data_IF_933837534000
#
_entry.id   IF_933837534000
#
_cell.length_a   1.000
_cell.length_b   1.000
_cell.length_c   1.000
_cell.angle_alpha   90.00
_cell.angle_beta   90.00
_cell.angle_gamma   90.00
#
_symmetry.space_group_name_H-M   'P 1'
#
loop_
_entity.id
_entity.type
_entity.pdbx_description
1 polymer ?
#
# COMPACT_ATOMS: atom_id res chain seq x y z
N UNK A 1 -4.14 9.97 30.41
CA UNK A 1 -3.96 10.12 29.23
C UNK A 1 -3.47 11.11 28.10
N UNK A 2 -3.17 11.15 27.19
CA UNK A 2 -3.03 11.81 26.50
C UNK A 2 -3.61 12.68 25.65
N UNK A 3 -3.57 13.84 24.60
CA UNK A 3 -4.58 14.46 24.40
C UNK A 3 -4.98 13.69 22.77
N UNK A 4 -3.84 13.14 22.17
CA UNK A 4 -4.19 12.22 20.95
C UNK A 4 -4.79 11.19 21.42
N UNK A 5 -4.48 10.70 22.17
CA UNK A 5 -4.91 8.97 22.84
C UNK A 5 -6.43 9.48 23.16
N UNK A 6 -7.05 10.53 23.76
CA UNK A 6 -8.10 11.05 24.11
C UNK A 6 -9.05 11.23 22.50
N UNK A 7 -8.34 11.35 21.67
CA UNK A 7 -8.98 11.69 20.43
C UNK A 7 -9.56 10.30 19.53
N UNK A 8 -8.17 9.73 19.76
CA UNK A 8 -8.36 8.49 19.32
C UNK A 8 -9.82 7.25 19.80
N UNK A 9 -9.59 7.28 21.06
CA UNK A 9 -10.69 6.75 22.14
C UNK A 9 -12.44 6.85 21.77
N UNK A 10 -12.55 8.46 21.71
CA UNK A 10 -13.71 9.32 21.09
C UNK A 10 -13.67 8.34 19.83
N UNK A 11 -12.96 8.09 18.66
CA UNK A 11 -13.58 7.81 17.59
C UNK A 11 -13.76 6.49 17.60
N UNK A 12 -13.30 5.74 18.14
CA UNK A 12 -13.45 4.62 18.42
C UNK A 12 -14.86 4.06 19.16
N UNK A 13 -15.19 5.00 20.01
CA UNK A 13 -16.30 5.18 21.00
C UNK A 13 -17.32 5.76 20.51
N UNK A 14 -17.17 6.74 19.45
CA UNK A 14 -18.51 7.35 18.30
C UNK A 14 -18.89 6.06 17.65
N UNK A 15 -18.03 5.78 16.55
CA UNK A 15 -18.23 4.19 16.13
C UNK A 15 -19.25 3.21 16.46
N UNK A 16 -18.51 2.97 18.08
CA UNK A 16 -19.20 1.68 18.26
C UNK A 16 -20.65 1.94 19.01
N UNK A 17 -20.78 3.18 19.50
CA UNK A 17 -22.29 3.76 19.84
C UNK A 17 -22.96 4.46 18.52
N UNK A 18 -22.65 4.77 16.98
CA UNK A 18 -23.16 4.69 16.31
C UNK A 18 -23.61 2.92 15.70
N UNK A 19 -22.71 2.31 16.17
CA UNK A 19 -23.63 0.77 15.32
C UNK A 19 -24.20 0.24 16.79
N UNK A 20 -24.10 0.44 18.10
CA UNK A 20 -25.13 0.06 19.02
C UNK A 20 -26.71 0.76 18.51
N UNK A 21 -26.91 2.08 18.07
CA UNK A 21 -28.10 2.65 18.06
C UNK A 21 -28.24 2.37 16.39
N UNK A 22 -27.70 1.98 15.57
CA UNK A 22 -28.32 1.19 13.93
C UNK A 22 -28.68 -0.62 14.42
N UNK A 23 -28.57 -1.41 15.88
CA UNK A 23 -28.37 -2.87 16.06
C UNK A 23 -30.01 -2.35 16.60
N UNK A 24 -29.99 -1.59 17.49
CA UNK A 24 -31.25 -0.60 18.27
C UNK A 24 -32.26 -0.21 17.03
N UNK A 25 -32.06 -0.35 16.35
CA UNK A 25 -32.90 0.71 14.85
C UNK A 25 -33.16 1.54 14.98
N UNK A 26 -32.42 2.72 16.29
CA UNK A 26 -32.37 3.87 16.51
C UNK A 26 -31.87 4.79 15.77
N UNK A 27 -32.22 5.88 15.77
CA UNK A 27 -32.00 6.95 15.18
C UNK A 27 -31.71 8.16 15.78
N UNK A 28 -30.55 9.18 15.90
CA UNK A 28 -30.14 10.44 16.28
C UNK A 28 -30.28 11.71 15.32
N UNK A 29 -30.96 12.72 15.83
CA UNK A 29 -30.82 13.71 14.77
C UNK A 29 -29.31 14.75 14.94
N UNK A 30 -28.53 14.63 16.12
CA UNK A 30 -27.38 14.43 16.35
C UNK A 30 -26.68 14.33 17.44
N UNK A 31 -25.76 13.92 17.35
CA UNK A 31 -24.47 13.30 18.64
C UNK A 31 -24.78 14.53 19.39
N UNK A 32 -24.99 14.16 20.86
CA UNK A 32 -24.60 14.98 22.09
C UNK A 32 -24.00 14.05 23.22
N UNK A 33 -23.36 14.81 23.75
CA UNK A 33 -22.16 14.64 24.69
C UNK A 33 -22.76 13.33 25.82
N UNK A 34 -23.91 13.89 26.46
CA UNK A 34 -24.75 13.64 27.33
C UNK A 34 -25.25 12.10 27.07
N UNK A 35 -25.91 11.76 26.19
CA UNK A 35 -26.16 10.44 25.73
C UNK A 35 -25.19 9.52 25.09
N UNK A 36 -23.91 10.07 24.42
CA UNK A 36 -22.69 9.30 24.09
C UNK A 36 -22.07 8.82 25.22
N UNK A 37 -21.68 9.43 26.43
CA UNK A 37 -21.15 9.04 28.00
C UNK A 37 -22.47 7.73 28.43
N UNK A 38 -23.58 8.15 28.20
CA UNK A 38 -24.17 7.39 29.14
C UNK A 38 -24.54 5.91 27.69
N UNK A 39 -24.43 5.91 27.00
CA UNK A 39 -24.21 4.93 26.01
C UNK A 39 -22.83 3.94 25.77
N UNK A 40 -21.86 4.64 26.04
CA UNK A 40 -20.35 4.15 26.16
C UNK A 40 -19.75 3.56 27.26
N UNK A 41 -20.36 3.87 28.52
CA UNK A 41 -19.96 4.56 29.75
C UNK A 41 -18.61 4.74 29.90
N UNK A 42 -18.14 5.90 29.59
CA UNK A 42 -17.49 6.77 28.88
C UNK A 42 -16.56 6.89 30.35
N UNK A 43 -14.95 6.54 30.47
CA UNK A 43 -14.48 6.14 31.83
C UNK A 43 -13.72 7.35 32.28
N UNK A 44 -13.50 8.85 31.41
CA UNK A 44 -12.84 9.41 31.81
C UNK A 44 -13.25 11.18 31.29
N UNK A 45 -13.01 11.88 31.89
CA UNK A 45 -13.36 13.90 31.99
C UNK A 45 -14.41 13.49 30.89
N UNK A 46 -15.48 14.81 30.82
CA UNK A 46 -16.52 14.92 30.55
C UNK A 46 -16.32 15.36 28.93
N UNK A 47 -17.23 14.37 28.02
CA UNK A 47 -16.60 15.17 26.90
C UNK A 47 -17.43 16.16 26.15
N UNK A 48 -16.36 16.95 25.52
CA UNK A 48 -16.65 18.21 25.17
C UNK A 48 -17.84 18.35 23.57
N UNK A 49 -18.37 18.78 23.49
CA UNK A 49 -19.26 18.79 22.04
C UNK A 49 -18.25 19.24 21.29
N UNK A 50 -16.98 20.05 21.28
CA UNK A 50 -16.04 20.73 20.14
C UNK A 50 -15.66 19.26 19.79
N UNK A 51 -14.73 18.23 20.92
CA UNK A 51 -14.28 16.78 21.02
C UNK A 51 -15.39 15.83 20.14
N UNK A 52 -16.29 15.50 20.46
CA UNK A 52 -17.43 14.77 20.13
C UNK A 52 -17.32 15.45 18.36
N UNK A 53 -17.77 16.79 17.93
CA UNK A 53 -17.93 16.73 16.80
C UNK A 53 -16.80 16.50 15.63
N UNK A 54 -15.86 17.00 16.59
CA UNK A 54 -14.10 16.77 15.84
C UNK A 54 -14.33 15.14 15.59
N UNK A 55 -14.71 14.37 16.40
CA UNK A 55 -14.50 13.00 16.27
C UNK A 55 -15.36 12.76 15.04
N UNK A 56 -16.18 12.71 14.93
CA UNK A 56 -17.60 12.84 14.13
C UNK A 56 -16.76 13.23 12.29
N UNK A 57 -16.65 14.55 12.62
CA UNK A 57 -16.33 14.83 11.23
C UNK A 57 -15.24 14.06 10.98
N UNK A 58 -14.47 13.84 11.79
CA UNK A 58 -13.15 12.81 10.90
C UNK A 58 -13.54 11.61 10.42
N UNK A 59 -14.23 10.72 11.33
CA UNK A 59 -14.98 9.67 10.72
C UNK A 59 -16.13 9.36 9.51
N UNK A 60 -16.77 10.86 9.37
CA UNK A 60 -17.19 11.39 7.99
C UNK A 60 -16.18 11.56 7.06
N UNK A 61 -15.15 12.26 6.80
CA UNK A 61 -13.89 12.76 6.20
C UNK A 61 -13.21 11.22 5.67
N UNK A 62 -13.29 10.25 6.58
CA UNK A 62 -12.55 8.71 6.21
C UNK A 62 -13.68 7.98 6.04
N UNK A 63 -14.83 8.47 5.69
CA UNK A 63 -16.10 7.28 5.17
C UNK A 63 -16.70 6.26 5.62
N UNK A 64 -16.35 6.40 7.06
CA UNK A 64 -17.02 5.45 8.47
C UNK A 64 -18.53 6.14 8.27
N UNK A 65 -19.06 7.32 8.53
CA UNK A 65 -20.11 7.76 9.14
C UNK A 65 -20.32 8.80 7.88
N UNK A 66 -22.07 8.74 7.95
CA UNK A 66 -22.52 9.37 6.42
C UNK A 66 -23.39 10.31 7.68
N UNK A 67 -23.65 11.50 7.10
CA UNK A 67 -25.08 12.81 7.81
C UNK A 67 -24.38 14.20 7.10
N UNK A 68 -25.29 14.78 7.40
CA UNK A 68 -25.42 16.52 6.64
C UNK A 68 -24.47 17.19 7.54
N UNK A 69 -23.18 17.13 7.02
CA UNK A 69 -22.29 17.99 7.36
C UNK A 69 -22.94 19.62 7.35
N UNK A 70 -22.87 20.53 8.65
CA UNK A 70 -23.23 22.21 8.71
C UNK A 70 -21.87 22.86 8.45
N UNK A 71 -22.03 24.00 7.76
CA UNK A 71 -20.96 24.76 8.06
C UNK A 71 -20.23 25.34 9.42
N UNK A 72 -20.93 24.71 10.36
CA UNK A 72 -20.13 24.76 11.50
C UNK A 72 -19.47 23.89 12.69
N UNK A 73 -19.47 22.24 11.41
CA UNK A 73 -18.58 21.50 11.84
C UNK A 73 -19.45 20.35 12.54
N UNK A 74 -20.88 20.89 12.28
CA UNK A 74 -21.96 19.06 13.52
C UNK A 74 -22.29 18.82 12.10
N UNK A 75 -22.06 17.11 12.19
CA UNK A 75 -22.72 16.03 11.82
C UNK A 75 -23.89 15.83 12.18
N UNK A 76 -25.08 16.35 11.06
CA UNK A 76 -26.48 15.71 11.42
C UNK A 76 -26.77 15.01 10.71
N UNK A 77 -27.98 14.57 11.62
CA UNK A 77 -28.25 12.75 11.77
C UNK A 77 -26.77 12.15 11.32
N UNK A 78 -26.04 11.84 12.06
CA UNK A 78 -25.09 10.94 11.53
C UNK A 78 -24.93 9.29 11.85
N UNK A 79 -25.14 8.41 10.35
CA UNK A 79 -25.07 7.37 10.90
C UNK A 79 -24.07 6.25 10.01
N UNK A 80 -23.82 5.37 10.40
CA UNK A 80 -22.66 4.42 9.54
C UNK A 80 -22.69 4.11 8.40
N UNK A 81 -21.77 4.69 7.60
CA UNK A 81 -21.44 3.40 6.07
C UNK A 81 -21.96 2.18 6.19
N UNK A 82 -21.90 1.47 4.93
CA UNK A 82 -21.76 0.13 5.02
C UNK A 82 -20.69 -0.06 5.16
N UNK A 83 -19.23 0.41 4.91
CA UNK A 83 -18.00 0.54 5.54
C UNK A 83 -18.06 0.28 6.84
N UNK A 84 -18.67 2.00 7.66
CA UNK A 84 -18.52 1.90 8.92
C UNK A 84 -19.37 1.10 9.62
N UNK A 85 -19.99 0.11 8.98
CA UNK A 85 -21.04 -0.88 9.63
C UNK A 85 -19.96 -1.99 9.76
N UNK A 86 -19.29 -2.65 8.88
CA UNK A 86 -18.70 -3.40 8.74
C UNK A 86 -16.73 -3.55 9.67
N UNK A 87 -16.59 -2.29 9.57
CA UNK A 87 -15.33 -2.01 10.56
C UNK A 87 -15.90 -2.07 12.33
N UNK A 88 -16.96 -1.50 12.36
CA UNK A 88 -17.79 -1.48 13.82
C UNK A 88 -17.84 -2.70 14.10
N UNK A 89 -18.21 -3.82 13.37
CA UNK A 89 -18.64 -5.38 14.01
C UNK A 89 -17.10 -5.85 13.94
N UNK A 90 -16.48 -5.42 13.32
CA UNK A 90 -14.66 -6.17 13.45
C UNK A 90 -14.22 -5.90 14.80
N UNK A 91 -14.83 -5.06 15.81
CA UNK A 91 -14.06 -4.90 17.15
C UNK A 91 -12.60 -4.08 17.13
N UNK A 92 -12.30 -3.38 15.75
CA UNK A 92 -11.01 -3.35 15.59
C UNK A 92 -11.29 -1.54 15.66
N UNK A 93 -9.93 -1.15 15.88
CA UNK A 93 -9.61 0.03 16.67
C UNK A 93 -9.73 1.15 15.05
N UNK A 94 -10.28 2.60 15.42
CA UNK A 94 -9.98 3.44 14.09
C UNK A 94 -8.43 3.86 14.10
N UNK A 95 -7.64 3.73 15.42
CA UNK A 95 -6.56 4.04 15.43
C UNK A 95 -5.27 3.11 14.82
N UNK A 96 -6.30 1.81 14.39
CA UNK A 96 -5.10 1.01 14.06
C UNK A 96 -5.53 1.71 12.00
N UNK A 97 -4.84 2.02 11.94
CA UNK A 97 -4.04 2.49 10.34
C UNK A 97 -4.82 1.97 9.74
N UNK A 98 -5.74 2.67 8.55
CA UNK A 98 -6.44 0.97 7.57
C UNK A 98 -4.73 0.48 6.76
N UNK A 99 -4.22 -0.28 7.39
CA UNK A 99 -2.96 -0.81 7.29
C UNK A 99 -2.90 -2.39 7.71
N UNK A 100 -2.91 -3.29 6.55
CA UNK A 100 -3.34 -4.52 6.61
C UNK A 100 -5.23 -4.55 6.56
N UNK A 101 -6.12 -4.36 6.34
CA UNK A 101 -6.97 -4.95 5.81
C UNK A 101 -5.96 -6.39 4.99
N UNK A 102 -5.59 -7.47 5.38
CA UNK A 102 -5.18 -8.41 4.57
C UNK A 102 -6.34 -9.00 3.79
N UNK A 103 -6.35 -7.91 2.33
CA UNK A 103 -7.11 -8.36 1.31
C UNK A 103 -6.71 -9.78 0.96
N UNK A 104 -7.25 -10.43 1.27
CA UNK A 104 -7.04 -12.04 0.79
C UNK A 104 -7.98 -11.95 -0.60
N UNK A 105 -7.86 -11.24 -1.23
CA UNK A 105 -8.09 -11.45 -2.93
C UNK A 105 -7.29 -12.07 -3.19
N UNK A 106 -8.32 -13.33 -4.22
CA UNK A 106 -7.45 -14.59 -4.18
C UNK A 106 -6.64 -14.26 -5.41
N UNK A 107 -6.58 -13.10 -6.14
CA UNK A 107 -5.57 -12.26 -7.25
C UNK A 107 -4.47 -11.31 -6.49
N UNK A 108 -4.15 -11.53 -4.85
CA UNK A 108 -3.39 -10.78 -4.76
C UNK A 108 -2.57 -11.27 -3.81
N UNK A 109 -1.12 -12.18 -4.31
CA UNK A 109 -0.08 -12.65 -3.42
C UNK A 109 1.11 -11.75 -3.03
N UNK A 110 1.38 -11.18 -2.16
CA UNK A 110 2.35 -10.43 -1.46
C UNK A 110 3.11 -11.18 -0.39
N UNK A 111 4.30 -11.77 -0.68
CA UNK A 111 4.92 -12.38 -0.01
C UNK A 111 6.59 -11.64 0.58
N UNK A 112 6.75 -11.78 1.79
CA UNK A 112 7.92 -11.36 2.24
C UNK A 112 8.44 -9.04 2.79
N UNK A 113 7.20 -8.88 3.56
CA UNK A 113 7.30 -7.57 4.03
C UNK A 113 8.21 -7.67 5.09
N UNK A 114 9.42 -7.16 4.62
CA UNK A 114 10.77 -6.54 6.45
C UNK A 114 9.74 -5.33 6.40
N UNK A 115 9.00 -4.93 7.46
CA UNK A 115 8.51 -3.24 7.59
C UNK A 115 9.33 -2.01 6.46
N UNK A 116 8.18 -1.74 5.67
CA UNK A 116 8.86 -0.13 5.05
C UNK A 116 7.91 0.60 5.20
N UNK A 117 7.87 1.60 6.14
CA UNK A 117 6.98 2.63 6.45
C UNK A 117 7.02 3.42 5.54
N UNK A 118 5.77 3.82 4.86
CA UNK A 118 5.42 4.92 3.78
C UNK A 118 4.90 6.02 3.98
N UNK A 119 5.76 7.26 4.05
CA UNK A 119 4.93 8.30 4.51
C UNK A 119 4.03 9.04 3.77
N UNK A 120 2.71 9.35 3.92
CA UNK A 120 2.06 10.03 3.49
C UNK A 120 2.19 11.44 3.06
N UNK A 121 2.15 11.73 1.78
CA UNK A 121 1.95 12.95 1.12
C UNK A 121 3.21 13.71 0.73
N UNK A 122 4.25 12.17 -0.01
CA UNK A 122 5.74 12.70 -0.25
C UNK A 122 5.40 11.79 -1.58
N UNK A 123 5.56 12.56 -3.04
CA UNK A 123 5.49 12.26 -4.14
C UNK A 123 6.72 11.35 -4.64
N UNK A 124 7.84 11.80 -3.41
CA UNK A 124 9.50 11.25 -3.79
C UNK A 124 9.62 9.82 -2.86
N UNK A 125 8.63 9.38 -1.57
CA UNK A 125 8.88 8.26 -1.57
C UNK A 125 8.31 6.92 -2.31
N UNK A 126 7.04 7.22 -3.09
CA UNK A 126 6.39 6.40 -3.94
C UNK A 126 7.49 5.95 -4.99
N UNK A 127 8.20 6.73 -5.21
CA UNK A 127 8.70 7.12 -6.25
C UNK A 127 10.36 6.57 -5.68
N UNK A 128 11.09 6.70 -4.69
CA UNK A 128 12.29 6.28 -4.32
C UNK A 128 12.08 4.74 -3.83
N UNK A 129 11.01 3.83 -3.21
CA UNK A 129 10.50 2.63 -3.15
C UNK A 129 10.63 1.44 -4.50
N UNK A 130 10.01 2.54 -5.22
CA UNK A 130 9.89 1.51 -6.77
C UNK A 130 11.45 2.14 -7.50
N UNK A 131 11.72 2.52 -7.21
CA UNK A 131 13.61 3.27 -7.75
C UNK A 131 13.85 1.60 -7.32
N UNK A 132 14.03 1.62 -5.86
CA UNK A 132 14.88 1.03 -5.08
C UNK A 132 14.74 -0.87 -5.36
N UNK A 133 13.78 -0.64 -5.28
CA UNK A 133 12.71 -2.60 -5.59
C UNK A 133 13.28 -2.25 -7.30
N UNK A 134 13.28 -1.53 -7.88
CA UNK A 134 13.62 -1.65 -9.58
C UNK A 134 15.25 -1.99 -9.63
N UNK A 135 15.43 -1.16 -9.57
CA UNK A 135 17.71 -1.76 -8.74
C UNK A 135 17.71 -3.30 -8.86
N UNK A 136 17.53 -3.47 -7.40
CA UNK A 136 16.96 -4.90 -7.23
C UNK A 136 16.67 -5.64 -8.08
N UNK A 137 15.75 -5.79 -8.76
CA UNK A 137 15.25 -6.63 -10.01
C UNK A 137 16.21 -6.33 -11.36
N UNK A 138 16.73 -5.28 -11.51
CA UNK A 138 17.47 -5.11 -12.22
C UNK A 138 19.06 -5.48 -12.00
N UNK A 139 19.02 -5.92 -10.62
CA UNK A 139 20.14 -6.71 -10.29
C UNK A 139 20.28 -7.93 -10.62
N UNK A 140 19.17 -8.60 -10.27
CA UNK A 140 18.48 -10.11 -10.20
C UNK A 140 18.71 -9.81 -12.08
N UNK A 141 18.58 -9.49 -12.79
CA UNK A 141 18.40 -9.34 -14.35
C UNK A 141 19.78 -10.06 -14.88
N UNK A 142 20.88 -8.87 -13.83
CA UNK A 142 22.28 -8.99 -14.33
C UNK A 142 23.36 -10.12 -13.44
N UNK A 143 22.71 -10.71 -12.67
CA UNK A 143 23.34 -11.48 -12.37
C UNK A 143 22.69 -13.14 -13.02
N UNK A 144 21.66 -12.66 -13.54
CA UNK A 144 20.65 -14.17 -14.56
C UNK A 144 21.83 -14.32 -15.83
N UNK A 145 22.14 -12.64 -16.26
CA UNK A 145 23.01 -12.85 -17.01
C UNK A 145 24.35 -13.83 -17.11
N UNK A 146 24.92 -12.72 -16.30
CA UNK A 146 26.71 -12.90 -15.55
C UNK A 146 26.52 -14.51 -15.38
N UNK A 147 25.43 -15.30 -14.94
CA UNK A 147 25.53 -16.85 -14.79
C UNK A 147 25.02 -17.49 -15.82
N UNK A 148 24.96 -16.89 -17.46
CA UNK A 148 24.79 -17.97 -18.54
C UNK A 148 25.97 -17.37 -19.35
N UNK A 149 27.00 -16.52 -18.64
CA UNK A 149 28.05 -16.12 -19.63
C UNK A 149 29.06 -17.39 -20.04
N UNK A 150 29.55 -18.24 -18.88
CA UNK A 150 30.37 -19.17 -18.78
C UNK A 150 30.10 -20.58 -19.76
N UNK A 151 28.36 -20.62 -19.79
CA UNK A 151 27.91 -21.45 -21.06
C UNK A 151 27.67 -21.42 -22.27
N UNK A 152 27.40 -19.66 -22.48
CA UNK A 152 27.62 -19.13 -23.95
C UNK A 152 28.91 -19.63 -24.56
N UNK A 153 28.38 -20.53 -25.72
CA UNK A 153 29.73 -21.20 -26.60
C UNK A 153 29.72 -19.52 -27.41
N UNK A 154 28.60 -19.12 -27.69
CA UNK A 154 29.06 -18.19 -29.45
C UNK A 154 29.23 -16.59 -29.06
N UNK A 155 30.22 -16.64 -28.97
CA UNK A 155 31.20 -15.32 -29.14
C UNK A 155 30.59 -13.97 -29.20
N UNK A 156 29.58 -14.03 -29.68
CA UNK A 156 28.33 -12.65 -29.97
C UNK A 156 27.49 -12.51 -29.28
N UNK A 157 26.89 -13.42 -28.84
CA UNK A 157 25.89 -13.83 -28.11
C UNK A 157 26.63 -13.46 -26.13
N UNK A 158 27.66 -13.65 -26.41
CA UNK A 158 28.70 -13.52 -24.96
C UNK A 158 29.04 -12.05 -25.16
N UNK A 159 29.28 -11.64 -25.96
CA UNK A 159 29.92 -10.33 -26.06
C UNK A 159 28.11 -9.13 -26.24
N UNK A 160 27.49 -9.59 -26.26
CA UNK A 160 25.74 -9.06 -26.49
C UNK A 160 24.92 -9.21 -24.79
N UNK A 161 25.52 -10.28 -24.44
CA UNK A 161 25.14 -10.37 -23.18
C UNK A 161 25.80 -9.41 -22.35
N UNK A 162 27.02 -9.81 -22.08
CA UNK A 162 28.11 -8.57 -21.60
C UNK A 162 27.70 -7.09 -21.57
N UNK A 163 27.28 -6.65 -22.53
CA UNK A 163 26.93 -5.35 -23.39
C UNK A 163 26.07 -5.02 -22.09
N UNK A 164 24.76 -5.99 -22.35
CA UNK A 164 23.58 -5.68 -21.60
C UNK A 164 23.46 -5.77 -20.37
N UNK A 165 24.55 -6.27 -20.03
CA UNK A 165 24.82 -6.69 -18.37
C UNK A 165 25.62 -4.93 -17.37
N UNK A 166 26.44 -4.40 -18.66
CA UNK A 166 27.03 -3.27 -18.14
C UNK A 166 25.98 -2.25 -18.82
N UNK A 167 25.02 -2.04 -19.73
CA UNK A 167 23.76 -1.14 -19.77
C UNK A 167 22.85 -1.17 -19.07
N UNK A 168 22.46 -2.79 -18.12
CA UNK A 168 21.90 -2.78 -16.51
C UNK A 168 22.36 -1.47 -15.77
N UNK A 169 23.34 -1.99 -15.68
CA UNK A 169 24.48 -1.99 -14.35
C UNK A 169 24.53 -0.01 -14.58
N UNK A 170 24.95 0.64 -15.55
CA UNK A 170 24.98 2.01 -15.48
C UNK A 170 23.24 2.43 -15.72
N UNK A 171 22.09 1.71 -15.86
CA UNK A 171 20.75 2.60 -15.73
C UNK A 171 20.35 2.28 -13.89
N UNK A 172 21.15 1.26 -13.63
CA UNK A 172 20.99 1.31 -12.02
C UNK A 172 22.24 2.48 -11.14
N UNK A 173 22.30 3.37 -11.51
CA UNK A 173 23.25 4.31 -10.88
C UNK A 173 22.33 5.34 -10.60
N UNK A 174 21.85 6.12 -9.42
CA UNK A 174 20.46 6.73 -9.15
C UNK A 174 20.92 8.60 -9.76
N UNK A 175 21.76 8.50 -10.38
CA UNK A 175 21.82 10.12 -10.66
C UNK A 175 21.31 9.71 -12.64
N UNK A 176 21.35 8.85 -13.08
CA UNK A 176 21.20 8.89 -14.43
C UNK A 176 19.72 7.77 -15.05
N UNK A 177 19.10 7.22 -13.64
CA UNK A 177 17.72 6.36 -13.90
C UNK A 177 16.73 6.99 -14.31
N UNK A 178 16.64 6.90 -15.82
CA UNK A 178 15.11 6.98 -15.98
C UNK A 178 14.53 6.22 -16.04
N UNK A 179 12.55 6.07 -15.44
CA UNK A 179 12.07 5.12 -15.56
C UNK A 179 11.96 4.27 -16.87
N UNK A 180 11.74 4.81 -18.15
CA UNK A 180 11.78 4.14 -19.42
C UNK A 180 12.92 3.17 -19.59
N UNK A 181 14.19 3.14 -19.08
CA UNK A 181 15.25 2.60 -19.55
C UNK A 181 15.25 1.06 -19.37
N UNK A 182 15.27 0.85 -18.04
CA UNK A 182 14.97 -0.41 -17.34
C UNK A 182 14.27 -1.39 -18.12
N UNK A 183 12.66 -0.68 -18.37
CA UNK A 183 12.22 -1.48 -19.74
C UNK A 183 12.50 -1.76 -20.66
N UNK A 184 12.99 -0.77 -21.67
CA UNK A 184 13.93 -1.04 -22.73
C UNK A 184 15.04 -2.36 -22.26
N UNK A 185 15.53 -2.59 -21.82
CA UNK A 185 16.67 -3.24 -21.47
C UNK A 185 16.41 -4.53 -21.12
N UNK A 186 15.16 -4.78 -20.28
CA UNK A 186 14.78 -6.17 -19.77
C UNK A 186 13.71 -6.39 -20.90
N UNK A 187 13.34 -5.73 -21.74
CA UNK A 187 12.50 -6.09 -23.41
C UNK A 187 13.76 -6.44 -24.30
N UNK A 188 14.64 -6.15 -24.85
CA UNK A 188 15.74 -6.51 -25.22
C UNK A 188 16.33 -7.95 -24.44
N UNK A 189 16.60 -8.10 -23.19
CA UNK A 189 16.95 -9.50 -22.33
C UNK A 189 15.97 -10.32 -22.87
N UNK A 190 14.61 -10.19 -22.99
CA UNK A 190 13.80 -11.33 -23.20
C UNK A 190 13.61 -12.03 -24.79
N UNK A 191 13.62 -10.53 -25.31
CA UNK A 191 13.54 -10.67 -27.15
C UNK A 191 14.60 -11.31 -27.49
N UNK A 192 15.78 -10.90 -27.27
CA UNK A 192 17.28 -11.47 -28.24
C UNK A 192 17.94 -12.16 -27.85
N UNK A 193 17.83 -11.74 -26.59
CA UNK A 193 18.98 -12.34 -25.40
C UNK A 193 18.75 -14.11 -24.76
N UNK A 194 17.71 -13.94 -24.44
CA UNK A 194 17.21 -14.87 -23.79
C UNK A 194 16.48 -16.46 -24.98
N UNK A 195 16.59 -15.55 -26.18
CA UNK A 195 16.60 -16.87 -27.28
C UNK A 195 17.55 -17.48 -27.71
N UNK A 196 18.51 -16.22 -28.19
CA UNK A 196 20.10 -16.75 -28.39
C UNK A 196 20.83 -17.45 -26.72
N UNK A 197 20.43 -17.52 -26.08
CA UNK A 197 21.11 -18.08 -25.02
C UNK A 197 20.33 -19.72 -24.63
N UNK A 198 19.20 -19.35 -24.82
CA UNK A 198 18.36 -20.72 -24.84
C UNK A 198 18.78 -21.83 -25.87
N UNK A 199 18.94 -20.95 -27.08
CA UNK A 199 19.60 -21.89 -28.14
C UNK A 199 21.13 -22.42 -28.08
N UNK A 200 22.17 -21.48 -27.04
CA UNK A 200 23.74 -21.53 -27.29
C UNK A 200 24.02 -22.52 -25.82
N UNK A 201 22.99 -22.18 -24.77
CA UNK A 201 23.71 -22.46 -23.40
C UNK A 201 22.54 -23.34 -22.93
N UNK A 202 21.15 -23.89 -23.53
CA UNK A 202 20.43 -24.24 -22.64
C UNK A 202 18.73 -23.36 -22.25
N UNK A 203 17.92 -24.06 -22.59
CA UNK A 203 16.79 -23.41 -22.30
C UNK A 203 16.34 -23.08 -21.27
N UNK A 204 17.13 -23.84 -19.73
CA UNK A 204 16.77 -23.34 -18.64
C UNK A 204 17.58 -21.92 -17.96
N UNK A 205 18.57 -21.58 -18.77
CA UNK A 205 19.20 -20.30 -18.76
C UNK A 205 18.72 -19.15 -19.35
N UNK A 206 18.42 -19.93 -20.38
CA UNK A 206 17.39 -18.93 -21.00
C UNK A 206 15.69 -18.44 -20.07
N UNK A 207 15.06 -19.28 -19.80
CA UNK A 207 14.24 -19.30 -18.85
C UNK A 207 14.23 -18.42 -17.90
N UNK A 208 15.52 -18.78 -17.02
CA UNK A 208 16.07 -18.17 -16.02
C UNK A 208 15.85 -16.29 -16.54
N UNK A 209 16.58 -15.76 -17.50
CA UNK A 209 16.71 -14.25 -18.05
C UNK A 209 15.42 -13.95 -18.16
N UNK A 210 14.19 -14.63 -18.92
CA UNK A 210 12.99 -14.27 -18.90
C UNK A 210 12.32 -14.17 -17.37
N UNK A 211 12.69 -14.50 -16.46
CA UNK A 211 12.23 -14.50 -15.30
C UNK A 211 12.48 -13.41 -14.57
N UNK A 212 13.52 -13.29 -14.53
CA UNK A 212 14.30 -12.07 -14.07
C UNK A 212 13.89 -10.94 -14.81
N UNK A 213 13.46 -11.23 -16.09
CA UNK A 213 13.39 -9.66 -16.75
C UNK A 213 11.96 -8.80 -16.50
N UNK A 214 10.88 -10.01 -16.60
CA UNK A 214 9.89 -10.21 -16.51
C UNK A 214 9.43 -8.59 -15.52
N UNK A 215 9.40 -8.49 -14.24
CA UNK A 215 8.97 -7.45 -13.35
C UNK A 215 9.74 -6.06 -13.59
N UNK A 216 10.82 -6.07 -14.66
CA UNK A 216 10.94 -4.71 -15.10
C UNK A 216 10.29 -4.10 -16.28
N UNK A 217 9.29 -5.32 -16.82
CA UNK A 217 8.65 -4.58 -17.94
C UNK A 217 7.00 -4.46 -17.59
N UNK A 218 6.69 -5.24 -16.27
CA UNK A 218 5.53 -4.52 -15.35
C UNK A 218 5.46 -3.50 -15.57
#
# INVERSE_FOLDING_TARGET
>A
MNKAERLWNLRDGVLAWLYGLRVDGAAIAEALPAPFMAATSWPDAEVTRVELNAALEWLKDEGYVDGIGTMQGVVVRPHLTPYGEKYAASGRSVRDLPGVIEVNSPYLHIEGSSGVAVAFESNNVTQTVNVQQKVEQAQALVDAIERALPAITDDRVRTDAEQLALEIRAASDPEASKPGRFKELATKAMTSLATSIATTAGSDLGKAIIEAALPLVS
#
